data_IF_792675871653
#
_entry.id   IF_792675871653
#
_cell.length_a   1.000
_cell.length_b   1.000
_cell.length_c   1.000
_cell.angle_alpha   90.00
_cell.angle_beta   90.00
_cell.angle_gamma   90.00
#
_symmetry.space_group_name_H-M   'P 1'
#
loop_
_entity.id
_entity.type
_entity.pdbx_description
1 polymer ?
#
# COMPACT_ATOMS: atom_id res chain seq x y z
N UNK A 1 -26.77 -38.26 -46.12
CA UNK A 1 -25.45 -38.50 -45.62
C UNK A 1 -24.16 -37.45 -45.42
N UNK A 2 -24.04 -36.24 -46.59
CA UNK A 2 -23.55 -36.00 -46.56
C UNK A 2 -23.52 -34.75 -45.85
N UNK A 3 -25.02 -33.78 -45.92
CA UNK A 3 -25.39 -33.05 -44.79
C UNK A 3 -25.06 -32.95 -43.63
N UNK A 4 -25.35 -34.62 -42.71
CA UNK A 4 -25.17 -34.50 -41.55
C UNK A 4 -23.68 -34.52 -41.13
N UNK A 5 -22.47 -34.38 -41.61
CA UNK A 5 -21.07 -34.59 -41.81
C UNK A 5 -20.54 -32.99 -41.80
N UNK A 6 -21.31 -32.40 -42.65
CA UNK A 6 -21.21 -31.07 -43.04
C UNK A 6 -21.18 -29.95 -41.54
N UNK A 7 -22.79 -30.35 -41.07
CA UNK A 7 -23.02 -29.64 -39.59
C UNK A 7 -21.70 -30.35 -38.86
N UNK A 8 -21.75 -30.99 -38.47
CA UNK A 8 -21.38 -31.77 -37.29
C UNK A 8 -19.53 -30.95 -37.78
N UNK A 9 -18.89 -30.55 -38.69
CA UNK A 9 -17.59 -30.17 -38.72
C UNK A 9 -17.92 -28.09 -38.77
N UNK A 10 -18.91 -27.70 -38.86
CA UNK A 10 -19.30 -26.63 -38.71
C UNK A 10 -19.20 -26.10 -36.67
N UNK A 11 -20.58 -26.78 -36.26
CA UNK A 11 -20.43 -27.69 -35.07
C UNK A 11 -18.82 -27.08 -34.15
N UNK A 12 -17.84 -28.01 -34.55
CA UNK A 12 -16.63 -28.80 -34.08
C UNK A 12 -15.47 -27.32 -34.20
N UNK A 13 -15.52 -26.67 -35.29
CA UNK A 13 -15.30 -25.14 -36.09
C UNK A 13 -15.26 -23.96 -35.31
N UNK A 14 -16.58 -23.90 -34.68
CA UNK A 14 -17.39 -22.77 -33.77
C UNK A 14 -16.43 -23.65 -32.42
N UNK A 15 -16.54 -24.65 -31.81
CA UNK A 15 -16.08 -25.18 -30.48
C UNK A 15 -14.52 -24.43 -30.44
N UNK A 16 -14.18 -24.79 -31.41
CA UNK A 16 -12.79 -24.51 -31.87
C UNK A 16 -12.48 -22.94 -31.78
N UNK A 17 -12.64 -22.94 -32.15
CA UNK A 17 -13.18 -20.84 -32.69
C UNK A 17 -13.18 -20.18 -30.71
N UNK A 18 -13.96 -20.61 -30.11
CA UNK A 18 -14.97 -20.30 -28.48
C UNK A 18 -13.35 -20.67 -28.38
N UNK A 19 -12.76 -21.95 -27.59
CA UNK A 19 -11.45 -21.73 -27.12
C UNK A 19 -10.36 -21.66 -27.22
N UNK A 20 -9.92 -20.88 -29.03
CA UNK A 20 -8.92 -19.62 -29.19
C UNK A 20 -9.52 -18.41 -27.96
N UNK A 21 -11.14 -17.88 -28.60
CA UNK A 21 -10.81 -16.82 -28.13
C UNK A 21 -10.79 -17.01 -26.34
N UNK A 22 -10.75 -17.88 -25.71
CA UNK A 22 -10.77 -18.05 -24.22
C UNK A 22 -9.36 -17.83 -23.84
N UNK A 23 -8.72 -18.79 -24.92
CA UNK A 23 -7.12 -18.66 -24.46
C UNK A 23 -6.71 -16.96 -25.19
N UNK A 24 -6.86 -16.60 -26.14
CA UNK A 24 -6.46 -15.07 -25.93
C UNK A 24 -6.68 -14.06 -24.42
N UNK A 25 -8.10 -14.67 -24.08
CA UNK A 25 -8.44 -13.32 -22.74
C UNK A 25 -7.34 -14.12 -21.65
N UNK A 26 -6.64 -15.31 -21.56
CA UNK A 26 -5.95 -15.85 -20.34
C UNK A 26 -4.56 -15.42 -20.58
N UNK A 27 -4.11 -15.00 -22.04
CA UNK A 27 -2.88 -14.24 -22.41
C UNK A 27 -2.95 -13.54 -21.77
N UNK A 28 -3.98 -13.02 -22.13
CA UNK A 28 -3.87 -10.70 -21.65
C UNK A 28 -3.82 -10.63 -20.47
N UNK A 29 -4.70 -11.19 -19.57
CA UNK A 29 -5.08 -11.66 -18.41
C UNK A 29 -3.45 -11.45 -17.61
N UNK A 30 -2.43 -12.99 -18.05
CA UNK A 30 -1.56 -13.17 -17.43
C UNK A 30 -0.34 -11.69 -18.05
N UNK A 31 -0.23 -10.99 -19.12
CA UNK A 31 0.38 -10.15 -19.75
C UNK A 31 0.24 -8.80 -18.65
N UNK A 32 -1.32 -8.43 -18.44
CA UNK A 32 -1.64 -7.48 -17.25
C UNK A 32 -1.13 -7.65 -16.07
N UNK A 33 -1.10 -8.99 -15.95
CA UNK A 33 -0.45 -9.30 -14.32
C UNK A 33 0.99 -9.18 -14.36
N UNK A 34 1.75 -9.26 -14.93
CA UNK A 34 2.93 -9.64 -15.52
C UNK A 34 3.43 -8.26 -15.21
N UNK A 35 2.85 -7.24 -16.12
CA UNK A 35 3.54 -5.54 -16.01
C UNK A 35 2.96 -4.81 -14.75
N UNK A 36 1.65 -5.13 -14.22
CA UNK A 36 1.40 -4.76 -13.26
C UNK A 36 2.56 -4.91 -11.85
N UNK A 37 2.78 -6.56 -11.62
CA UNK A 37 3.94 -6.77 -10.66
C UNK A 37 5.65 -6.35 -10.72
N UNK A 38 5.64 -6.45 -12.29
CA UNK A 38 6.91 -5.31 -12.89
C UNK A 38 6.78 -3.53 -12.03
N UNK A 39 5.67 -3.22 -12.02
CA UNK A 39 5.85 -1.69 -11.32
C UNK A 39 5.81 -1.81 -9.88
N UNK A 40 5.03 -3.12 -9.19
CA UNK A 40 4.94 -2.35 -7.95
C UNK A 40 7.02 -3.35 -7.62
N UNK A 41 7.39 -3.93 -7.65
CA UNK A 41 8.94 -4.13 -8.04
C UNK A 41 9.64 -3.33 -8.06
N UNK A 42 9.75 -2.40 -9.10
CA UNK A 42 9.95 -0.77 -9.08
C UNK A 42 10.16 0.00 -8.21
N UNK A 43 8.88 0.02 -7.51
CA UNK A 43 8.70 1.02 -6.22
C UNK A 43 9.29 0.51 -5.47
N UNK A 44 9.17 -0.62 -4.76
CA UNK A 44 9.99 -1.13 -3.85
C UNK A 44 11.65 -1.22 -4.04
N UNK A 45 12.23 -1.03 -5.02
CA UNK A 45 13.35 -0.85 -5.00
C UNK A 45 13.95 0.67 -5.14
N UNK A 46 12.91 1.48 -5.76
CA UNK A 46 12.83 3.18 -5.31
C UNK A 46 13.63 3.36 -3.87
N UNK A 47 12.25 3.05 -3.12
CA UNK A 47 12.53 3.57 -1.75
C UNK A 47 13.46 2.84 -1.26
N UNK A 48 14.41 1.78 -1.26
CA UNK A 48 15.10 1.13 -0.87
C UNK A 48 16.55 1.59 -1.28
N UNK A 49 16.82 2.29 -2.19
CA UNK A 49 17.58 3.13 -3.05
C UNK A 49 17.39 4.15 -2.40
N UNK A 50 16.95 4.93 -1.74
CA UNK A 50 16.26 6.36 -0.69
C UNK A 50 17.13 5.77 0.11
N UNK A 51 16.56 4.89 0.98
CA UNK A 51 16.48 4.89 1.97
C UNK A 51 18.30 4.80 2.43
N UNK A 52 18.74 3.68 1.63
CA UNK A 52 20.21 3.00 1.26
C UNK A 52 21.01 4.38 1.21
N UNK A 53 20.63 4.98 0.21
CA UNK A 53 21.36 6.44 -0.07
C UNK A 53 21.64 7.46 1.25
N UNK A 54 20.00 7.85 1.52
CA UNK A 54 20.42 9.07 2.54
C UNK A 54 21.79 7.42 3.73
N UNK A 55 21.16 7.04 4.05
CA UNK A 55 22.13 6.02 5.21
C UNK A 55 23.64 6.22 4.75
N UNK A 56 24.03 6.05 3.62
CA UNK A 56 25.41 6.50 3.10
C UNK A 56 25.51 7.95 3.13
N UNK A 57 25.05 8.71 2.80
CA UNK A 57 24.88 10.44 3.28
C UNK A 57 25.27 10.44 5.04
N UNK A 58 24.80 9.84 5.96
CA UNK A 58 24.53 10.06 7.17
C UNK A 58 26.28 9.65 7.77
N UNK A 59 26.67 8.33 7.18
CA UNK A 59 27.72 7.67 7.62
C UNK A 59 29.29 8.43 6.92
N UNK A 60 28.86 9.35 5.90
CA UNK A 60 29.74 10.06 5.34
C UNK A 60 30.35 11.53 6.09
N UNK A 61 29.28 11.79 6.78
CA UNK A 61 29.07 12.61 8.11
C UNK A 61 29.66 12.37 9.17
N UNK A 62 28.99 11.16 9.40
CA UNK A 62 29.62 10.68 11.01
C UNK A 62 31.12 9.50 11.05
N UNK A 63 31.27 9.78 9.60
CA UNK A 63 32.51 8.76 9.51
C UNK A 63 32.46 7.36 8.41
N UNK A 64 33.07 6.86 7.89
CA UNK A 64 33.17 5.49 7.34
C UNK A 64 33.44 4.56 7.95
N UNK A 65 32.52 3.93 9.27
CA UNK A 65 32.81 2.96 9.92
C UNK A 65 31.64 1.79 9.83
N UNK A 66 31.48 0.87 9.81
CA UNK A 66 30.53 -0.22 9.49
C UNK A 66 28.96 -0.09 10.71
N UNK A 67 29.62 0.76 12.03
CA UNK A 67 28.75 0.81 12.81
C UNK A 67 27.95 1.95 12.83
N UNK A 68 28.52 3.27 12.15
CA UNK A 68 28.07 4.53 11.80
C UNK A 68 26.97 4.54 10.66
N UNK A 69 27.48 3.47 9.49
CA UNK A 69 26.21 2.48 8.66
C UNK A 69 25.12 1.98 8.75
N UNK A 70 25.23 1.47 9.83
CA UNK A 70 24.51 0.65 10.34
C UNK A 70 23.27 1.50 11.13
N UNK A 71 23.79 2.35 11.77
CA UNK A 71 22.97 3.38 12.62
C UNK A 71 22.59 4.69 11.70
N UNK A 72 22.76 4.76 10.88
CA UNK A 72 22.73 5.28 9.58
C UNK A 72 21.11 4.84 8.64
N UNK A 73 20.90 3.52 8.50
CA UNK A 73 20.15 2.94 8.41
C UNK A 73 19.19 2.36 9.22
N UNK A 74 19.61 2.21 10.44
CA UNK A 74 18.47 2.60 11.65
C UNK A 74 17.40 3.34 11.85
N UNK A 75 18.57 4.59 11.86
CA UNK A 75 17.51 6.14 11.89
C UNK A 75 16.53 6.34 10.72
N UNK A 76 17.26 6.32 8.97
CA UNK A 76 16.52 6.54 8.14
C UNK A 76 15.26 5.67 7.84
N UNK A 77 15.50 4.36 7.88
CA UNK A 77 14.48 3.69 8.01
C UNK A 77 13.46 4.01 9.26
N UNK A 78 14.06 4.21 10.70
CA UNK A 78 12.99 4.50 11.33
C UNK A 78 11.65 5.48 10.82
N UNK A 79 12.74 6.91 10.35
CA UNK A 79 11.64 7.59 9.46
C UNK A 79 11.21 7.12 8.75
N UNK A 80 11.22 6.80 7.71
CA UNK A 80 10.63 6.01 7.09
C UNK A 80 9.29 5.26 7.23
N UNK A 81 9.35 3.97 8.38
CA UNK A 81 8.67 3.10 9.15
C UNK A 81 7.64 4.46 9.73
N UNK A 82 7.86 5.48 10.33
CA UNK A 82 6.89 6.23 10.95
C UNK A 82 5.84 6.73 10.08
N UNK A 83 6.39 7.49 8.54
CA UNK A 83 5.92 8.01 7.33
C UNK A 83 5.14 7.50 7.28
N UNK A 84 5.55 5.64 6.83
CA UNK A 84 4.65 4.77 6.34
C UNK A 84 3.44 4.28 7.32
N UNK A 85 3.43 4.35 8.40
CA UNK A 85 2.93 4.01 9.37
C UNK A 85 1.47 5.18 9.11
N UNK A 86 2.20 6.41 9.51
CA UNK A 86 1.49 8.12 9.14
C UNK A 86 0.17 7.59 8.14
N UNK A 87 1.04 7.15 6.71
CA UNK A 87 0.03 7.21 5.56
C UNK A 87 -0.58 5.81 5.50
N UNK A 88 -0.28 4.82 6.28
CA UNK A 88 -1.66 3.89 6.46
C UNK A 88 -2.07 3.97 7.38
N UNK A 89 -2.49 4.83 8.42
CA UNK A 89 -3.36 5.52 9.02
C UNK A 89 -4.55 6.15 8.12
N UNK A 90 -3.53 7.12 7.34
CA UNK A 90 -4.23 7.93 6.43
C UNK A 90 -5.21 7.23 5.11
N UNK A 91 -4.46 6.44 4.79
CA UNK A 91 -5.41 5.50 3.91
C UNK A 91 -6.62 4.49 4.14
N UNK A 92 -6.30 4.02 5.27
CA UNK A 92 -7.21 3.72 5.85
C UNK A 92 -8.53 3.75 6.78
N UNK A 93 -8.17 5.32 6.19
CA UNK A 93 -9.61 6.19 7.33
C UNK A 93 -9.57 6.25 8.28
N UNK A 94 -8.63 5.65 9.10
CA UNK A 94 -8.27 6.00 10.57
C UNK A 94 -8.67 6.77 11.10
N UNK A 95 -8.10 8.24 10.80
CA UNK A 95 -8.78 9.92 10.91
C UNK A 95 -9.99 10.44 10.28
N UNK A 96 -10.45 8.97 9.55
CA UNK A 96 -12.04 9.49 9.58
C UNK A 96 -13.39 9.09 10.64
N UNK A 97 -12.55 7.69 10.94
CA UNK A 97 -12.77 6.93 12.03
C UNK A 97 -12.38 7.98 13.62
N UNK A 98 -11.60 8.08 13.70
CA UNK A 98 -10.86 9.07 14.75
C UNK A 98 -11.94 10.53 15.01
N UNK A 99 -12.27 11.26 13.82
CA UNK A 99 -12.53 12.15 14.13
C UNK A 99 -13.75 12.38 14.42
N UNK A 100 -14.92 10.64 13.85
CA UNK A 100 -16.10 10.82 14.25
C UNK A 100 -16.43 10.65 15.91
N UNK A 101 -15.13 9.94 16.33
CA UNK A 101 -15.18 9.33 17.73
C UNK A 101 -15.36 10.46 18.50
N UNK A 102 -14.12 11.76 18.13
CA UNK A 102 -13.64 12.68 18.95
C UNK A 102 -14.97 13.96 18.31
N UNK A 103 -15.67 13.67 17.27
CA UNK A 103 -17.14 14.05 17.75
C UNK A 103 -18.21 14.09 18.81
N UNK A 104 -18.21 12.74 18.48
CA UNK A 104 -19.42 12.27 19.59
C UNK A 104 -18.47 12.22 21.59
N UNK A 105 -17.20 12.64 20.85
CA UNK A 105 -16.87 12.91 22.64
C UNK A 105 -17.00 14.17 22.95
N UNK A 106 -16.56 14.93 21.83
CA UNK A 106 -16.89 16.46 22.14
C UNK A 106 -18.48 16.92 22.65
N UNK A 107 -19.38 16.06 21.79
CA UNK A 107 -20.63 16.22 22.12
C UNK A 107 -21.34 15.15 23.41
N UNK A 108 -20.52 14.67 23.40
CA UNK A 108 -20.93 13.80 25.45
C UNK A 108 -20.05 14.80 26.40
N UNK A 109 -19.28 15.43 25.97
CA UNK A 109 -18.69 16.68 27.24
C UNK A 109 -19.51 18.05 27.21
N UNK A 110 -19.90 18.23 25.94
CA UNK A 110 -21.22 19.43 25.56
C UNK A 110 -21.95 20.13 27.22
N UNK A 111 -22.44 21.05 27.43
CA UNK A 111 -23.35 21.35 28.30
C UNK A 111 -24.25 21.87 27.31
N UNK A 112 -25.39 21.26 28.00
CA UNK A 112 -26.80 21.50 27.06
C UNK A 112 -26.92 22.24 26.36
N UNK A 113 -26.93 23.52 26.27
CA UNK A 113 -27.14 24.88 25.85
C UNK A 113 -26.30 24.67 24.31
N UNK A 114 -24.90 23.92 24.67
CA UNK A 114 -23.89 23.86 23.32
C UNK A 114 -24.37 22.71 22.58
N UNK A 115 -24.97 21.66 23.20
CA UNK A 115 -25.63 20.35 22.76
C UNK A 115 -26.86 20.83 21.54
N UNK A 116 -27.64 21.53 21.95
CA UNK A 116 -28.94 22.42 20.65
C UNK A 116 -27.88 22.75 19.67
N UNK A 117 -26.90 23.72 19.92
CA UNK A 117 -26.31 24.40 18.70
C UNK A 117 -25.44 23.45 17.72
N UNK A 118 -25.17 22.37 18.27
CA UNK A 118 -24.44 21.33 17.89
C UNK A 118 -25.01 20.50 16.99
N UNK A 119 -26.69 19.91 17.43
CA UNK A 119 -27.59 18.59 16.53
C UNK A 119 -28.07 19.76 15.48
N UNK A 120 -28.30 21.56 15.64
CA UNK A 120 -28.87 22.13 14.10
C UNK A 120 -27.49 22.09 12.94
N UNK A 121 -26.16 22.02 13.57
CA UNK A 121 -25.32 21.89 12.27
C UNK A 121 -24.90 20.55 11.44
N UNK A 122 -25.09 20.85 10.12
CA UNK A 122 -25.71 19.38 9.52
C UNK A 122 -24.43 18.95 8.99
N UNK A 123 -22.99 19.03 9.46
CA UNK A 123 -21.94 18.72 9.34
C UNK A 123 -21.60 17.64 11.20
N UNK A 124 -22.53 17.84 12.00
CA UNK A 124 -22.42 16.95 12.92
C UNK A 124 -23.31 15.89 12.85
N UNK A 125 -23.87 15.62 12.16
CA UNK A 125 -24.95 14.51 11.60
C UNK A 125 -24.31 13.55 10.40
N UNK A 126 -23.00 14.07 10.00
CA UNK A 126 -23.13 13.62 8.85
C UNK A 126 -22.54 12.20 9.37
N UNK A 127 -22.99 11.30 8.29
CA UNK A 127 -22.99 9.47 8.39
C UNK A 127 -21.47 9.51 7.92
N UNK A 128 -20.26 8.57 8.59
CA UNK A 128 -19.34 8.02 8.81
C UNK A 128 -19.02 7.17 7.27
N UNK A 129 -18.47 8.35 6.69
CA UNK A 129 -18.15 7.90 5.67
C UNK A 129 -16.45 7.52 5.26
N UNK A 130 -16.24 6.04 5.47
CA UNK A 130 -14.66 5.61 6.10
C UNK A 130 -14.13 5.99 4.32
N UNK A 131 -12.86 6.78 4.41
CA UNK A 131 -12.13 7.49 2.94
C UNK A 131 -11.46 5.61 2.94
N UNK A 132 -11.36 5.07 2.19
CA UNK A 132 -10.74 3.71 1.23
C UNK A 132 -9.81 4.08 0.51
N UNK A 133 -9.29 5.60 0.44
CA UNK A 133 -8.06 5.64 -0.57
C UNK A 133 -6.70 5.15 -0.58
N UNK A 134 -6.62 3.84 -1.22
CA UNK A 134 -5.21 2.90 -1.16
C UNK A 134 -4.11 3.97 -2.10
N UNK A 135 -3.36 4.09 -1.13
CA UNK A 135 -1.70 4.72 -2.30
C UNK A 135 -0.84 3.71 -2.44
N UNK A 136 -0.62 3.80 -3.68
CA UNK A 136 0.25 2.69 -4.25
C UNK A 136 1.53 2.80 -3.61
N UNK A 137 2.06 3.98 -3.02
CA UNK A 137 3.18 3.95 -2.18
C UNK A 137 3.10 4.11 -0.68
N UNK A 138 2.15 3.87 -0.21
CA UNK A 138 2.03 3.42 1.49
C UNK A 138 2.62 1.92 1.79
N UNK A 139 2.11 1.14 1.11
CA UNK A 139 2.92 -0.48 0.79
C UNK A 139 4.54 -0.77 0.59
N UNK A 140 5.09 -0.34 -0.11
CA UNK A 140 5.97 0.00 -0.39
C UNK A 140 6.88 0.61 0.60
N UNK A 141 6.66 1.75 0.92
CA UNK A 141 6.87 2.51 2.34
C UNK A 141 7.75 1.56 3.29
N UNK A 142 6.09 0.89 3.60
CA UNK A 142 5.86 0.42 5.02
C UNK A 142 7.05 -0.75 4.80
N UNK A 143 6.77 -1.56 4.11
CA UNK A 143 7.52 -3.15 4.30
C UNK A 143 9.27 -2.93 3.76
N UNK A 144 9.35 -1.85 2.99
CA UNK A 144 11.06 -1.80 2.69
C UNK A 144 11.81 -1.39 4.60
N UNK A 145 11.13 -0.33 4.78
CA UNK A 145 11.25 0.37 6.09
C UNK A 145 11.49 -0.68 7.25
N UNK A 146 10.45 -1.52 7.42
CA UNK A 146 10.86 -2.38 8.23
C UNK A 146 11.39 -3.61 8.71
N UNK A 147 11.74 -3.83 6.98
CA UNK A 147 12.58 -5.20 6.43
C UNK A 147 14.19 -4.20 6.88
N UNK A 148 14.27 -3.25 6.43
CA UNK A 148 15.68 -2.49 6.86
C UNK A 148 16.10 -2.44 8.35
N UNK A 149 14.54 -2.16 9.19
CA UNK A 149 14.94 -1.66 10.45
C UNK A 149 14.95 -3.27 11.11
N UNK A 150 15.12 -4.68 11.01
CA UNK A 150 14.97 -5.55 11.08
C UNK A 150 16.25 -6.33 10.57
N UNK A 151 16.43 -6.05 9.54
CA UNK A 151 18.04 -6.01 9.20
C UNK A 151 19.13 -5.39 9.45
N UNK A 152 19.09 -4.09 10.05
CA UNK A 152 20.17 -2.95 10.66
C UNK A 152 20.48 -3.92 12.41
N UNK A 153 18.77 -3.85 13.07
CA UNK A 153 18.92 -4.26 14.24
C UNK A 153 20.02 -6.01 14.78
N UNK A 154 19.55 -6.84 13.54
CA UNK A 154 20.26 -8.13 13.44
C UNK A 154 21.75 -8.00 13.03
N UNK A 155 21.88 -7.36 12.28
CA UNK A 155 23.56 -6.84 11.87
C UNK A 155 24.30 -6.26 12.61
N UNK A 156 23.39 -5.33 13.52
CA UNK A 156 24.18 -4.54 15.11
C UNK A 156 23.96 -5.68 15.58
N UNK A 157 23.72 -6.35 16.37
CA UNK A 157 23.40 -7.58 17.16
C UNK A 157 25.02 -8.33 17.20
N UNK A 158 25.09 -8.69 15.93
CA UNK A 158 26.34 -9.36 15.41
C UNK A 158 27.45 -8.88 15.18
N UNK A 159 27.69 -7.37 14.90
CA UNK A 159 29.02 -6.57 14.83
C UNK A 159 29.64 -6.07 16.74
N UNK A 160 28.63 -6.27 17.33
CA UNK A 160 28.65 -6.18 19.05
C UNK A 160 29.89 -6.98 19.31
#
# INVERSE_FOLDING_TARGET
MLLLSIIVIYFKMIIHFYNILYAFKEIKDIINKVNTGGIYVKNYMIIFAIETGLAVIYALFSGLKLLNFLNGIFTVSMIGLCIGLFMMMYSDGAYSIMGHSFRKFNYMMAPKRIKETMDEDPDFNKELRIRQEKYLWTNPILFVSLGLVIISLIAMYCSV
#
